data_IF_444766659458
#
_entry.id   IF_444766659458
#
_cell.length_a   1.000
_cell.length_b   1.000
_cell.length_c   1.000
_cell.angle_alpha   90.00
_cell.angle_beta   90.00
_cell.angle_gamma   90.00
#
_symmetry.space_group_name_H-M   'P 1'
#
loop_
_entity.id
_entity.type
_entity.pdbx_description
1 polymer ?
#
# COMPACT_ATOMS: atom_id res chain seq x y z
N UNK A 1 -25.89 -51.10 56.12
CA UNK A 1 -25.74 -51.72 55.24
C UNK A 1 -25.91 -50.48 53.70
N UNK A 2 -25.20 -50.08 53.14
CA UNK A 2 -25.54 -48.92 51.57
C UNK A 2 -25.99 -50.05 50.44
N UNK A 3 -27.26 -49.49 49.95
CA UNK A 3 -27.64 -49.84 49.12
C UNK A 3 -29.13 -48.77 48.69
N UNK A 4 -28.31 -47.92 48.02
CA UNK A 4 -29.46 -46.99 47.37
C UNK A 4 -29.30 -46.96 45.85
N UNK A 5 -30.56 -47.44 45.22
CA UNK A 5 -30.68 -47.63 43.39
C UNK A 5 -30.16 -46.49 42.90
N UNK A 6 -29.10 -46.79 41.75
CA UNK A 6 -28.66 -46.34 40.91
C UNK A 6 -29.98 -46.46 39.68
N UNK A 7 -30.43 -45.31 38.51
CA UNK A 7 -30.94 -45.65 37.45
C UNK A 7 -32.58 -45.79 37.92
N UNK A 8 -33.51 -44.45 37.42
CA UNK A 8 -33.92 -44.02 36.17
C UNK A 8 -34.30 -42.63 36.57
N UNK A 9 -33.60 -42.26 35.05
CA UNK A 9 -34.04 -41.13 34.58
C UNK A 9 -34.30 -39.63 35.27
N UNK A 10 -33.68 -39.21 35.44
CA UNK A 10 -34.12 -37.59 34.89
C UNK A 10 -33.82 -37.61 33.90
N UNK A 11 -35.02 -36.69 33.50
CA UNK A 11 -34.89 -36.08 32.07
C UNK A 11 -34.03 -35.30 31.76
N UNK A 12 -33.74 -35.39 30.97
CA UNK A 12 -32.57 -34.40 29.82
C UNK A 12 -33.52 -33.37 29.07
N UNK A 13 -33.36 -32.23 29.49
CA UNK A 13 -34.03 -31.17 29.28
C UNK A 13 -32.36 -31.06 27.88
N UNK A 14 -33.34 -31.43 27.17
CA UNK A 14 -32.45 -30.36 25.87
C UNK A 14 -31.67 -29.48 26.31
N UNK A 15 -30.90 -29.77 26.46
CA UNK A 15 -29.69 -28.75 26.47
C UNK A 15 -29.38 -27.41 24.21
N UNK A 16 -29.44 -27.15 24.47
CA UNK A 16 -29.46 -26.96 22.87
C UNK A 16 -27.79 -26.78 22.29
N UNK A 17 -27.62 -27.77 21.83
CA UNK A 17 -26.36 -27.94 21.03
C UNK A 17 -25.99 -26.68 20.65
N UNK A 18 -24.50 -26.23 21.21
CA UNK A 18 -24.21 -24.71 20.83
C UNK A 18 -23.95 -24.74 19.20
N UNK A 19 -25.10 -23.99 18.71
CA UNK A 19 -25.51 -23.65 17.39
C UNK A 19 -23.96 -23.61 16.66
N UNK A 20 -23.01 -23.63 15.42
CA UNK A 20 -22.14 -23.61 14.85
C UNK A 20 -21.70 -22.29 14.82
N UNK A 21 -21.00 -21.58 15.94
CA UNK A 21 -20.98 -20.28 15.81
C UNK A 21 -19.56 -20.00 14.32
N UNK A 22 -20.19 -19.10 13.29
CA UNK A 22 -19.69 -18.58 12.26
C UNK A 22 -17.82 -18.08 12.51
N UNK A 23 -17.16 -19.26 12.44
CA UNK A 23 -15.99 -19.03 12.64
C UNK A 23 -15.70 -17.47 12.62
N UNK A 24 -14.73 -16.81 13.36
CA UNK A 24 -13.54 -15.49 12.96
C UNK A 24 -13.10 -15.51 12.09
N UNK A 25 -14.01 -14.81 11.21
CA UNK A 25 -12.89 -14.57 9.68
C UNK A 25 -11.85 -13.87 9.71
N UNK A 26 -10.65 -13.94 9.89
CA UNK A 26 -9.34 -13.18 10.48
C UNK A 26 -9.27 -12.55 8.89
N UNK A 27 -10.02 -11.32 8.50
CA UNK A 27 -9.43 -10.80 7.33
C UNK A 27 -8.24 -10.26 7.33
N UNK A 28 -7.10 -11.52 6.65
CA UNK A 28 -6.32 -10.46 6.67
C UNK A 28 -5.83 -9.74 5.22
N UNK A 29 -5.83 -8.10 5.54
CA UNK A 29 -5.67 -7.00 4.90
C UNK A 29 -4.41 -6.57 4.66
N UNK A 30 -3.51 -7.49 3.36
CA UNK A 30 -2.63 -7.27 3.18
C UNK A 30 -1.96 -5.70 2.62
N UNK A 31 -1.60 -4.44 4.20
CA UNK A 31 -1.23 -3.48 3.27
C UNK A 31 0.24 -3.14 2.44
N UNK A 32 -0.24 -3.24 0.93
CA UNK A 32 0.39 -2.71 0.24
C UNK A 32 1.20 -1.74 0.04
N UNK A 33 2.30 -1.45 0.85
CA UNK A 33 3.05 -0.11 0.37
C UNK A 33 3.76 -0.21 -0.71
N UNK A 34 3.15 0.69 -1.71
CA UNK A 34 3.26 0.70 -3.14
C UNK A 34 4.14 1.82 -3.14
N UNK A 35 5.45 1.79 -4.05
CA UNK A 35 6.63 2.74 -4.04
C UNK A 35 6.03 4.06 -4.42
N UNK A 36 6.69 5.23 -4.11
CA UNK A 36 5.85 6.44 -5.14
C UNK A 36 6.40 6.41 -5.97
N UNK A 37 5.96 5.63 -7.23
CA UNK A 37 6.08 6.51 -9.04
C UNK A 37 5.94 7.74 -8.89
N UNK A 38 4.87 8.26 -8.48
CA UNK A 38 4.99 9.88 -8.74
C UNK A 38 6.44 10.81 -8.54
N UNK A 39 6.87 10.24 -7.05
CA UNK A 39 7.62 10.74 -6.72
C UNK A 39 8.94 11.22 -7.66
N UNK A 40 9.31 9.49 -8.01
CA UNK A 40 10.50 9.23 -9.17
C UNK A 40 10.40 9.84 -10.38
N UNK A 41 9.03 10.23 -11.06
CA UNK A 41 8.60 10.83 -11.87
C UNK A 41 9.04 12.50 -12.05
N UNK A 42 8.16 12.80 -11.09
CA UNK A 42 8.52 14.51 -10.77
C UNK A 42 9.97 14.77 -10.58
N UNK A 43 10.71 13.68 -9.42
CA UNK A 43 12.44 13.69 -9.52
C UNK A 43 12.89 14.01 -10.47
N UNK A 44 12.54 12.91 -11.79
CA UNK A 44 13.49 12.85 -13.04
C UNK A 44 13.11 13.90 -13.82
N UNK A 45 11.43 14.50 -13.95
CA UNK A 45 11.77 15.80 -14.42
C UNK A 45 12.05 16.76 -14.06
N UNK A 46 11.99 16.84 -12.66
CA UNK A 46 12.72 18.49 -12.35
C UNK A 46 14.25 18.25 -12.52
N UNK A 47 14.99 17.47 -12.69
CA UNK A 47 16.52 17.12 -13.14
C UNK A 47 16.28 17.27 -15.02
N UNK A 48 15.49 16.80 -15.51
CA UNK A 48 15.62 17.04 -16.84
C UNK A 48 15.34 18.35 -16.99
N UNK A 49 14.22 19.20 -16.41
CA UNK A 49 13.92 20.50 -16.92
C UNK A 49 15.00 21.34 -16.51
N UNK A 50 15.71 21.25 -15.31
CA UNK A 50 17.30 21.64 -14.47
C UNK A 50 17.73 21.88 -16.25
N UNK A 51 18.53 20.52 -16.64
CA UNK A 51 19.29 20.21 -17.42
C UNK A 51 18.52 21.19 -18.93
N UNK A 52 17.47 21.44 -19.02
CA UNK A 52 17.07 21.86 -20.49
C UNK A 52 17.34 23.34 -20.10
N UNK A 53 17.02 23.69 -19.02
CA UNK A 53 17.20 25.28 -18.44
C UNK A 53 18.29 25.50 -19.19
N UNK A 54 19.49 25.03 -18.78
CA UNK A 54 20.84 24.98 -18.48
C UNK A 54 21.58 24.74 -19.66
N UNK A 55 20.83 23.87 -20.61
CA UNK A 55 21.47 24.02 -22.46
C UNK A 55 20.74 25.13 -23.22
N UNK A 56 19.37 25.37 -23.13
CA UNK A 56 18.72 26.97 -23.55
C UNK A 56 19.77 28.02 -23.15
N UNK A 57 19.62 28.19 -21.78
CA UNK A 57 20.43 29.25 -21.57
C UNK A 57 21.90 30.00 -21.59
N UNK A 58 22.76 28.52 -21.37
CA UNK A 58 23.96 28.63 -21.88
C UNK A 58 24.46 28.56 -22.93
N UNK A 59 23.46 27.58 -24.16
CA UNK A 59 23.49 27.26 -25.52
C UNK A 59 24.06 28.54 -26.02
N UNK A 60 25.00 27.84 -27.58
CA UNK A 60 24.43 29.54 -28.28
C UNK A 60 23.54 29.85 -28.93
N UNK A 61 23.39 30.98 -28.89
CA UNK A 61 22.57 32.10 -29.72
C UNK A 61 21.78 31.43 -30.91
N UNK A 62 20.72 31.88 -31.52
CA UNK A 62 21.01 31.18 -33.24
C UNK A 62 19.92 32.50 -33.62
N UNK A 63 20.48 33.04 -34.84
CA UNK A 63 19.46 34.23 -35.91
C UNK A 63 18.22 33.86 -36.33
N UNK A 64 17.92 32.55 -36.13
CA UNK A 64 16.89 32.17 -36.77
C UNK A 64 15.46 32.06 -35.45
N UNK A 65 16.03 31.09 -34.45
CA UNK A 65 15.42 31.29 -33.32
C UNK A 65 15.73 32.40 -32.23
N UNK A 66 14.32 32.57 -31.19
CA UNK A 66 14.66 32.87 -30.60
C UNK A 66 15.41 32.44 -29.22
N UNK A 67 15.71 33.16 -28.06
CA UNK A 67 15.92 32.41 -26.93
C UNK A 67 15.35 31.85 -26.26
N UNK A 68 13.83 32.20 -26.15
CA UNK A 68 12.89 31.56 -25.26
C UNK A 68 12.59 30.36 -25.63
N UNK A 69 12.51 30.22 -27.37
CA UNK A 69 12.03 29.07 -28.17
C UNK A 69 13.08 27.75 -28.03
N UNK A 70 14.06 27.91 -28.04
CA UNK A 70 14.95 27.60 -27.65
C UNK A 70 15.42 26.69 -26.49
N UNK A 71 14.87 27.73 -25.21
CA UNK A 71 15.16 27.32 -23.82
C UNK A 71 13.45 26.25 -23.61
N UNK A 72 12.61 26.84 -24.33
CA UNK A 72 11.23 26.61 -24.01
C UNK A 72 11.28 25.00 -24.66
N UNK A 73 11.70 24.61 -25.86
CA UNK A 73 12.18 23.78 -27.04
C UNK A 73 13.23 22.34 -26.00
N UNK A 74 14.17 22.63 -25.36
CA UNK A 74 14.97 21.68 -24.81
C UNK A 74 14.19 21.78 -23.36
N UNK A 75 13.70 22.59 -22.62
CA UNK A 75 12.61 22.59 -21.11
C UNK A 75 11.72 21.25 -21.45
N UNK A 76 11.53 21.78 -22.61
CA UNK A 76 9.86 19.92 -23.12
C UNK A 76 10.64 19.06 -23.26
N UNK A 77 11.55 18.90 -24.28
CA UNK A 77 12.27 17.52 -24.46
C UNK A 77 13.15 17.00 -23.26
N UNK A 78 13.61 17.84 -22.29
CA UNK A 78 14.54 17.44 -21.43
C UNK A 78 13.20 17.02 -20.18
N UNK A 79 12.49 17.54 -19.97
CA UNK A 79 11.17 17.01 -19.43
C UNK A 79 10.67 16.01 -19.37
N UNK A 80 10.50 15.32 -20.43
CA UNK A 80 10.00 13.88 -20.87
C UNK A 80 11.11 13.26 -21.18
N UNK A 81 12.48 13.65 -21.42
CA UNK A 81 13.55 12.56 -21.27
C UNK A 81 13.77 11.98 -19.68
N UNK A 82 13.67 13.22 -18.39
CA UNK A 82 13.87 13.18 -17.62
C UNK A 82 12.86 12.17 -16.87
N UNK A 83 11.45 12.69 -17.27
CA UNK A 83 10.55 11.80 -16.07
C UNK A 83 10.35 10.49 -17.04
N UNK A 84 10.87 9.87 -18.37
CA UNK A 84 10.68 8.82 -18.91
C UNK A 84 12.07 7.95 -17.86
N UNK A 85 13.46 8.63 -18.17
CA UNK A 85 14.44 7.96 -17.53
C UNK A 85 13.78 7.69 -15.57
N UNK A 86 13.21 8.70 -14.98
CA UNK A 86 12.58 8.71 -13.72
C UNK A 86 11.76 7.80 -13.20
N UNK A 87 10.88 7.50 -14.30
CA UNK A 87 9.78 6.29 -14.61
C UNK A 87 10.13 4.68 -14.38
N UNK A 88 11.43 4.99 -15.36
CA UNK A 88 12.09 3.54 -15.29
C UNK A 88 12.84 2.97 -14.05
N UNK A 89 13.41 4.03 -13.46
CA UNK A 89 14.02 4.17 -12.26
C UNK A 89 13.26 3.24 -11.51
N UNK A 90 12.25 4.48 -11.36
CA UNK A 90 10.66 4.21 -10.10
C UNK A 90 10.40 2.50 -10.55
N UNK A 91 10.31 1.94 -12.16
CA UNK A 91 10.03 0.46 -12.15
C UNK A 91 10.53 -0.76 -11.25
N UNK A 92 12.20 0.12 -11.49
CA UNK A 92 13.44 -0.99 -11.66
C UNK A 92 12.87 -1.22 -9.93
N UNK A 93 12.89 -0.01 -8.75
CA UNK A 93 13.46 -0.09 -7.71
C UNK A 93 11.56 -0.39 -6.95
N UNK A 94 10.61 -0.46 -7.89
CA UNK A 94 9.60 -0.89 -7.54
C UNK A 94 9.67 -2.45 -7.35
N UNK A 95 10.43 -3.16 -8.50
CA UNK A 95 10.60 -4.44 -8.85
C UNK A 95 11.51 -5.13 -7.91
N UNK A 96 12.61 -4.01 -6.93
CA UNK A 96 12.85 -4.83 -6.28
C UNK A 96 12.48 -4.33 -5.19
N UNK A 97 11.20 -3.60 -4.41
CA UNK A 97 10.51 -3.54 -3.75
C UNK A 97 9.49 -4.63 -3.15
N UNK A 98 8.85 -4.72 -4.52
CA UNK A 98 7.88 -5.72 -4.64
C UNK A 98 8.41 -7.04 -4.19
N UNK A 99 9.31 -7.34 -4.03
CA UNK A 99 10.73 -7.97 -3.82
C UNK A 99 11.07 -8.61 -2.55
N UNK A 100 10.88 -7.46 -1.68
CA UNK A 100 11.22 -7.46 -0.41
C UNK A 100 10.49 -6.76 0.74
N UNK A 101 9.16 -6.41 -0.17
CA UNK A 101 8.10 -6.07 1.21
C UNK A 101 7.38 -7.75 2.13
N UNK A 102 7.94 -8.37 1.57
CA UNK A 102 7.91 -9.55 2.25
C UNK A 102 7.45 -9.51 4.11
N UNK A 103 6.73 -9.67 4.86
CA UNK A 103 6.75 -9.63 6.33
C UNK A 103 6.54 -8.23 6.88
N UNK A 104 5.45 -7.81 6.96
CA UNK A 104 4.75 -6.91 7.74
C UNK A 104 3.53 -7.85 8.23
N UNK A 105 3.73 -8.00 9.66
CA UNK A 105 2.44 -9.22 10.08
C UNK A 105 1.99 -7.97 10.85
N UNK A 106 0.81 -7.86 10.30
CA UNK A 106 -0.04 -7.34 11.56
C UNK A 106 -1.39 -7.68 12.03
N UNK A 107 -0.82 -7.41 13.05
CA UNK A 107 -2.10 -8.32 14.49
C UNK A 107 -2.96 -7.71 14.47
N UNK A 108 -4.25 -7.61 14.07
CA UNK A 108 -5.30 -7.19 14.19
C UNK A 108 -5.71 -7.83 15.34
N UNK A 109 -6.16 -6.74 16.49
CA UNK A 109 -6.70 -7.31 18.10
C UNK A 109 -8.14 -7.24 17.65
N UNK A 110 -9.05 -7.63 17.70
CA UNK A 110 -10.51 -7.30 17.73
C UNK A 110 -11.00 -7.33 18.92
N UNK A 111 -11.25 -5.60 19.35
CA UNK A 111 -11.96 -5.22 20.56
C UNK A 111 -13.23 -5.41 20.53
N UNK A 112 -13.85 -7.03 20.51
CA UNK A 112 -15.34 -7.40 20.48
C UNK A 112 -15.38 -8.27 22.03
N UNK A 113 -14.96 -7.10 23.16
CA UNK A 113 -15.64 -7.30 24.29
C UNK A 113 -15.90 -6.56 25.26
N UNK A 114 -15.92 -5.72 25.52
CA UNK A 114 -16.06 -4.54 26.92
C UNK A 114 -17.49 -4.11 27.11
N UNK A 115 -18.92 -3.96 25.99
CA UNK A 115 -20.24 -3.76 26.09
C UNK A 115 -21.18 -4.84 26.24
N UNK A 116 -20.75 -6.00 26.78
CA UNK A 116 -21.94 -6.69 27.15
C UNK A 116 -22.22 -7.12 28.09
N UNK A 117 -22.76 -6.36 29.47
CA UNK A 117 -23.29 -6.24 30.91
C UNK A 117 -22.68 -7.35 31.67
N UNK A 118 -23.06 -6.57 33.21
CA UNK A 118 -23.59 -7.33 34.20
C UNK A 118 -25.18 -6.39 34.27
N UNK A 119 -26.37 -7.48 34.67
CA UNK A 119 -27.43 -6.71 35.08
C UNK A 119 -27.21 -7.28 36.58
N UNK A 120 -28.11 -5.92 37.14
CA UNK A 120 -28.89 -6.30 38.36
C UNK A 120 -30.22 -5.20 38.33
#
# INVERSE_FOLDING_TARGET
MRDNLETMSAADPETPAPAPQPGSATERMTVRRAPNMIAFLITGAAVGAIAGLLVGALGPGSLAYTRGAIIGFFLMTFLIVGATVGAVVALVLDRISLKRSRHVTAEVQDLHGADERPGT
#
